data_IF_148480620318
#
_entry.id   IF_148480620318
#
_cell.length_a   1.000
_cell.length_b   1.000
_cell.length_c   1.000
_cell.angle_alpha   90.00
_cell.angle_beta   90.00
_cell.angle_gamma   90.00
#
_symmetry.space_group_name_H-M   'P 1'
#
loop_
_entity.id
_entity.type
_entity.pdbx_description
1 polymer ?
#
# COMPACT_ATOMS: atom_id res chain seq x y z
N UNK A 1 33.34 -2.01 -11.71
CA UNK A 1 32.89 -1.04 -10.56
C UNK A 1 33.67 -1.36 -9.37
N UNK A 2 34.59 -0.42 -8.75
CA UNK A 2 35.32 -0.54 -7.69
C UNK A 2 34.36 -1.24 -6.44
N UNK A 3 35.76 -2.00 -6.08
CA UNK A 3 35.33 -2.76 -4.52
C UNK A 3 34.57 -1.78 -3.49
N UNK A 4 35.05 -0.73 -3.54
CA UNK A 4 34.77 0.65 -2.69
C UNK A 4 33.50 1.07 -2.44
N UNK A 5 33.35 1.33 -3.70
CA UNK A 5 31.66 1.53 -4.47
C UNK A 5 30.77 0.54 -4.09
N UNK A 6 31.13 -0.62 -4.58
CA UNK A 6 30.06 -1.84 -4.38
C UNK A 6 29.77 -1.94 -2.77
N UNK A 7 30.84 -2.12 -1.91
CA UNK A 7 30.53 -1.38 -0.41
C UNK A 7 29.75 -0.82 0.01
N UNK A 8 30.04 0.70 -0.39
CA UNK A 8 28.93 1.55 -0.52
C UNK A 8 27.56 1.88 -0.59
N UNK A 9 27.53 0.80 -1.69
CA UNK A 9 26.04 0.98 -2.36
C UNK A 9 25.40 -0.27 -1.68
N UNK A 10 25.94 -1.26 -0.78
CA UNK A 10 25.37 -2.43 0.05
C UNK A 10 24.94 -1.49 1.13
N UNK A 11 25.87 -0.89 1.97
CA UNK A 11 25.88 -0.44 3.25
C UNK A 11 24.83 0.93 3.43
N UNK A 12 24.69 1.66 2.00
CA UNK A 12 23.64 2.71 2.07
C UNK A 12 22.14 1.95 1.86
N UNK A 13 22.08 0.72 1.20
CA UNK A 13 20.97 0.03 0.83
C UNK A 13 20.30 0.99 -0.39
N UNK A 14 21.41 0.90 -1.40
CA UNK A 14 21.07 1.43 -3.03
C UNK A 14 21.15 0.13 -3.74
N UNK A 15 20.42 -0.87 -3.27
CA UNK A 15 20.15 -2.34 -3.88
C UNK A 15 19.80 -2.04 -5.19
N UNK A 16 19.23 -1.15 -5.83
CA UNK A 16 18.22 -0.84 -7.40
C UNK A 16 19.66 -0.45 -8.10
N UNK A 17 20.57 0.49 -7.34
CA UNK A 17 22.01 1.26 -7.90
C UNK A 17 22.98 0.07 -8.25
N UNK A 18 22.97 -0.53 -7.43
CA UNK A 18 23.81 -1.84 -7.46
C UNK A 18 23.59 -2.66 -8.37
N UNK A 19 22.59 -2.95 -8.70
CA UNK A 19 22.10 -3.83 -10.05
C UNK A 19 22.07 -3.39 -10.93
N UNK A 20 22.14 -2.17 -11.33
CA UNK A 20 22.12 -1.36 -13.30
C UNK A 20 23.02 -0.40 -13.29
N UNK A 21 23.87 -0.27 -11.97
CA UNK A 21 24.95 0.14 -12.36
C UNK A 21 26.29 0.20 -13.57
N UNK A 22 26.34 -1.09 -13.80
CA UNK A 22 27.01 -1.78 -14.56
C UNK A 22 26.42 -1.51 -16.33
N UNK A 23 24.94 -1.72 -16.23
CA UNK A 23 24.42 -1.00 -17.08
C UNK A 23 24.25 0.11 -17.91
N UNK A 24 24.15 0.81 -16.76
CA UNK A 24 24.02 2.11 -16.89
C UNK A 24 25.27 3.16 -17.08
N UNK A 25 26.53 2.88 -16.39
CA UNK A 25 27.95 2.97 -16.70
C UNK A 25 28.10 2.83 -18.71
N UNK A 26 28.00 1.66 -19.01
CA UNK A 26 28.16 1.38 -20.52
C UNK A 26 27.16 1.92 -21.37
N UNK A 27 26.26 2.15 -21.12
CA UNK A 27 24.87 3.15 -21.94
C UNK A 27 25.41 4.49 -21.51
N UNK A 28 25.95 5.27 -20.44
CA UNK A 28 26.17 6.85 -20.62
C UNK A 28 27.68 6.96 -21.48
N UNK A 29 28.30 6.02 -21.47
CA UNK A 29 29.74 5.59 -22.10
C UNK A 29 29.00 6.16 -23.81
N UNK A 30 27.88 5.36 -24.20
CA UNK A 30 27.72 5.16 -25.43
C UNK A 30 26.78 6.46 -26.06
N UNK A 31 25.93 7.00 -24.49
CA UNK A 31 25.51 7.97 -24.88
C UNK A 31 26.13 9.83 -25.17
N UNK A 32 27.01 9.58 -24.64
CA UNK A 32 27.86 10.83 -24.00
C UNK A 32 26.77 11.52 -23.09
N UNK A 33 27.07 11.15 -22.11
CA UNK A 33 25.62 11.35 -20.84
C UNK A 33 26.59 12.29 -20.06
N UNK A 34 26.31 13.63 -19.52
CA UNK A 34 27.13 14.21 -18.53
C UNK A 34 27.00 12.87 -17.11
N UNK A 35 28.29 13.60 -16.10
CA UNK A 35 27.76 13.04 -14.92
C UNK A 35 26.86 13.07 -14.32
N UNK A 36 26.18 14.03 -14.53
CA UNK A 36 24.82 14.60 -13.66
C UNK A 36 23.95 13.96 -13.79
N UNK A 37 23.91 13.87 -15.40
CA UNK A 37 22.27 13.20 -15.73
C UNK A 37 22.04 11.49 -15.81
N UNK A 38 24.02 11.08 -15.48
CA UNK A 38 24.19 9.47 -14.80
C UNK A 38 24.08 9.13 -13.84
N UNK A 39 24.18 10.10 -12.78
CA UNK A 39 23.78 9.77 -11.40
C UNK A 39 22.42 10.18 -10.97
N UNK A 40 21.61 10.97 -11.92
CA UNK A 40 20.48 11.26 -11.85
C UNK A 40 19.31 9.96 -11.87
N UNK A 41 19.72 9.20 -13.49
CA UNK A 41 19.05 8.39 -13.68
C UNK A 41 19.33 6.67 -12.69
N UNK A 42 20.64 7.13 -11.97
CA UNK A 42 21.09 5.93 -11.11
C UNK A 42 20.20 5.78 -9.78
N UNK A 43 20.08 7.52 -9.26
CA UNK A 43 19.19 7.80 -7.90
C UNK A 43 17.63 7.61 -8.41
N UNK A 44 17.02 8.17 -9.81
CA UNK A 44 15.60 7.62 -9.84
C UNK A 44 14.91 6.49 -10.05
N UNK A 45 15.95 5.67 -10.76
CA UNK A 45 15.74 4.51 -10.62
C UNK A 45 16.02 3.44 -9.32
N UNK A 46 16.75 4.04 -8.27
CA UNK A 46 16.53 3.51 -6.66
C UNK A 46 15.65 4.06 -5.79
N UNK A 47 14.96 5.38 -6.37
CA UNK A 47 13.85 5.88 -5.88
C UNK A 47 12.86 5.56 -6.12
N UNK A 48 12.53 5.24 -7.23
CA UNK A 48 11.11 4.25 -7.93
C UNK A 48 11.30 2.64 -7.45
N UNK A 49 12.06 2.34 -7.12
CA UNK A 49 12.07 0.68 -6.73
C UNK A 49 11.89 0.79 -4.96
N UNK A 50 12.17 1.78 -3.95
CA UNK A 50 11.69 1.91 -2.75
C UNK A 50 10.92 2.09 -2.83
N UNK A 51 9.56 3.32 -3.60
CA UNK A 51 8.62 3.76 -4.08
C UNK A 51 7.52 2.31 -4.08
N UNK A 52 8.25 1.46 -4.80
CA UNK A 52 7.54 0.46 -5.00
C UNK A 52 7.40 -0.64 -3.73
N UNK A 53 8.96 -1.03 -3.85
CA UNK A 53 9.03 -2.27 -2.41
C UNK A 53 8.14 -1.40 -1.71
N UNK A 54 7.93 -0.75 -0.95
CA UNK A 54 7.42 0.02 0.26
C UNK A 54 6.02 -0.24 0.00
N UNK A 55 5.62 0.14 -1.11
CA UNK A 55 3.50 0.01 -1.75
C UNK A 55 3.42 -1.27 -1.62
N UNK A 56 4.67 -2.22 -2.27
CA UNK A 56 4.22 -3.72 -2.44
C UNK A 56 3.94 -4.49 -0.74
N UNK A 57 4.96 -4.09 -0.01
CA UNK A 57 5.65 -4.04 1.62
C UNK A 57 3.73 -3.71 1.89
N UNK A 58 3.51 -2.36 2.23
CA UNK A 58 1.81 -2.65 2.61
C UNK A 58 0.92 -3.17 1.93
N UNK A 59 1.30 -3.02 0.41
CA UNK A 59 -0.09 -4.02 -0.04
C UNK A 59 -0.02 -5.76 0.79
N UNK A 60 0.79 -6.28 1.18
CA UNK A 60 0.71 -7.33 1.67
C UNK A 60 0.95 -7.81 3.07
N UNK A 61 1.44 -6.53 3.82
CA UNK A 61 0.82 -6.50 4.75
C UNK A 61 -0.86 -6.19 5.43
N UNK A 62 -1.32 -5.27 4.23
CA UNK A 62 -2.64 -5.19 4.69
C UNK A 62 -3.67 -6.44 4.40
N UNK A 63 -2.85 -7.74 3.90
CA UNK A 63 -3.75 -9.21 4.01
C UNK A 63 -5.32 -9.21 3.23
N UNK A 64 -5.13 -8.12 2.10
CA UNK A 64 -6.79 -8.19 1.34
C UNK A 64 -7.20 -9.26 0.74
N UNK A 65 -7.80 -10.09 0.80
CA UNK A 65 -8.53 -11.13 0.54
C UNK A 65 -8.40 -11.08 -1.47
N UNK A 66 -8.50 -9.56 -2.03
CA UNK A 66 -8.74 -9.22 -3.49
C UNK A 66 -8.17 -8.14 -3.62
N UNK A 67 -7.30 -7.93 -4.84
CA UNK A 67 -6.74 -6.33 -4.85
C UNK A 67 -7.47 -5.78 -6.21
N UNK A 68 -8.91 -5.54 -6.11
CA UNK A 68 -9.31 -5.05 -6.80
C UNK A 68 -9.48 -3.46 -6.82
N UNK A 69 -9.56 -3.12 -7.73
CA UNK A 69 -9.54 -1.22 -8.07
C UNK A 69 -10.51 -0.72 -8.10
N UNK A 70 -10.98 0.79 -7.61
CA UNK A 70 -11.99 1.30 -7.90
C UNK A 70 -11.98 1.56 -9.68
N UNK A 71 -11.43 1.82 -10.44
CA UNK A 71 -10.37 2.37 -12.01
C UNK A 71 -11.84 1.18 -12.38
N UNK A 72 -11.69 0.12 -12.50
CA UNK A 72 -12.31 -1.56 -12.78
C UNK A 72 -13.54 -1.65 -11.98
N UNK A 73 -13.91 -0.77 -11.37
CA UNK A 73 -15.39 -1.06 -10.31
C UNK A 73 -16.90 -0.93 -11.67
N UNK A 74 -17.61 -1.83 -11.76
CA UNK A 74 -18.71 -1.56 -13.26
C UNK A 74 -19.48 -0.81 -12.70
N UNK A 75 -19.96 0.54 -12.40
CA UNK A 75 -20.46 1.50 -12.28
C UNK A 75 -21.84 1.20 -12.51
N UNK A 76 -22.07 0.92 -14.03
CA UNK A 76 -22.95 0.98 -14.85
C UNK A 76 -24.00 -0.28 -14.33
N UNK A 77 -23.49 -1.36 -13.60
CA UNK A 77 -23.69 -2.51 -13.54
C UNK A 77 -24.64 -2.23 -11.94
N UNK A 78 -24.33 -1.06 -11.40
CA UNK A 78 -24.50 -0.88 -10.19
C UNK A 78 -25.19 0.52 -9.35
N UNK A 79 -26.36 0.81 -10.19
CA UNK A 79 -27.13 2.07 -10.23
C UNK A 79 -27.24 2.56 -8.82
N UNK A 80 -27.22 2.00 -8.04
CA UNK A 80 -27.40 2.37 -6.45
C UNK A 80 -25.89 3.07 -5.95
N UNK A 81 -25.12 2.94 -6.74
CA UNK A 81 -23.87 3.03 -6.28
C UNK A 81 -23.40 4.57 -6.68
N UNK A 82 -23.22 5.72 -5.97
CA UNK A 82 -22.71 6.99 -6.36
C UNK A 82 -21.74 7.21 -6.77
N UNK A 83 -20.87 6.92 -7.75
CA UNK A 83 -19.78 7.36 -8.64
C UNK A 83 -19.20 8.60 -8.11
N UNK A 84 -19.63 9.55 -8.28
CA UNK A 84 -19.47 10.53 -7.65
C UNK A 84 -19.07 10.78 -6.16
N UNK A 85 -19.72 10.35 -5.00
CA UNK A 85 -19.10 10.00 -3.53
C UNK A 85 -18.28 9.08 -3.10
N UNK A 86 -18.16 7.81 -4.46
CA UNK A 86 -17.04 7.09 -4.27
C UNK A 86 -15.63 7.62 -4.46
N UNK A 87 -15.41 8.47 -5.68
CA UNK A 87 -14.70 8.95 -6.09
C UNK A 87 -13.86 10.58 -5.20
N UNK A 88 -14.98 10.84 -4.32
CA UNK A 88 -14.52 11.74 -3.25
C UNK A 88 -14.19 10.80 -1.83
N UNK A 89 -14.55 9.90 -1.54
CA UNK A 89 -13.69 9.03 -0.41
C UNK A 89 -12.66 8.55 -1.35
N UNK A 90 -12.12 8.47 -2.26
CA UNK A 90 -10.74 7.64 -2.78
C UNK A 90 -9.97 9.06 -2.99
N UNK A 91 -10.26 10.28 -2.60
CA UNK A 91 -9.70 11.75 -1.86
C UNK A 91 -8.97 11.24 -0.76
N UNK A 92 -9.94 10.57 0.40
CA UNK A 92 -9.29 9.96 1.38
C UNK A 92 -9.44 11.11 2.38
N UNK A 93 -9.76 11.98 2.34
CA UNK A 93 -10.21 13.40 3.03
C UNK A 93 -10.60 12.76 4.75
N UNK A 94 -11.47 11.30 4.43
CA UNK A 94 -12.26 10.75 6.08
C UNK A 94 -11.35 10.53 7.03
N UNK A 95 -9.48 10.46 6.29
CA UNK A 95 -8.92 9.87 7.45
C UNK A 95 -8.31 11.00 7.70
N UNK A 96 -8.25 12.23 7.45
CA UNK A 96 -7.75 13.14 8.20
C UNK A 96 -8.90 13.80 9.43
N UNK A 97 -10.35 13.41 8.96
CA UNK A 97 -11.27 13.84 9.87
C UNK A 97 -11.74 12.78 10.59
N UNK A 98 -10.87 11.84 10.71
CA UNK A 98 -11.12 10.27 11.53
C UNK A 98 -12.44 10.01 11.34
N UNK A 99 -13.06 9.82 10.13
CA UNK A 99 -14.86 9.26 10.00
C UNK A 99 -14.60 7.80 9.28
N UNK A 100 -15.73 7.16 9.99
CA UNK A 100 -15.61 5.98 9.54
C UNK A 100 -16.68 5.56 7.55
N UNK A 101 -16.19 4.72 6.96
CA UNK A 101 -16.84 4.58 6.29
C UNK A 101 -17.46 3.49 6.40
N UNK A 102 -18.77 3.14 6.49
CA UNK A 102 -19.83 2.10 6.01
C UNK A 102 -20.26 1.28 5.24
N UNK A 103 -20.39 0.69 4.74
CA UNK A 103 -21.62 0.11 3.15
C UNK A 103 -22.37 -0.53 3.65
N UNK A 104 -23.78 -0.41 3.41
CA UNK A 104 -24.87 -1.28 3.91
C UNK A 104 -25.71 -1.51 2.31
N UNK A 105 -26.17 -2.83 2.40
CA UNK A 105 -27.38 -3.32 1.11
C UNK A 105 -27.25 -5.26 1.51
N UNK A 106 -27.96 -5.16 -0.11
CA UNK A 106 -27.39 -6.68 0.08
C UNK A 106 -26.61 -7.33 -0.41
N UNK A 107 -26.46 -8.56 -0.67
CA UNK A 107 -25.34 -9.37 -0.96
C UNK A 107 -24.90 -9.46 -2.60
N UNK A 108 -23.60 -9.56 -2.66
CA UNK A 108 -23.36 -9.24 -3.93
C UNK A 108 -23.52 -7.73 -4.96
N UNK A 109 -23.59 -7.11 -4.60
CA UNK A 109 -23.64 -5.69 -4.77
C UNK A 109 -22.21 -4.99 -4.71
N UNK A 110 -21.13 -5.51 -5.03
CA UNK A 110 -19.90 -5.04 -4.73
C UNK A 110 -19.48 -4.12 -3.65
N UNK A 111 -20.22 -4.08 -2.71
CA UNK A 111 -19.26 -3.47 -1.35
C UNK A 111 -17.92 -3.93 -0.86
N UNK A 112 -17.38 -5.10 -1.03
CA UNK A 112 -16.25 -5.56 -0.75
C UNK A 112 -15.25 -5.39 -1.62
N UNK A 113 -16.17 -5.14 -2.91
CA UNK A 113 -15.18 -4.33 -3.94
C UNK A 113 -14.74 -2.77 -4.02
N UNK A 114 -15.72 -2.24 -3.50
CA UNK A 114 -15.39 -0.50 -3.06
C UNK A 114 -14.60 -0.70 -1.86
N UNK A 115 -15.05 -1.22 -0.81
CA UNK A 115 -14.12 -1.25 0.13
C UNK A 115 -12.60 -1.78 -0.18
N UNK A 116 -12.08 -2.32 -0.51
CA UNK A 116 -11.08 -2.82 -0.85
C UNK A 116 -10.13 -2.45 -1.94
N UNK A 117 -11.27 -1.11 -3.08
CA UNK A 117 -10.58 -0.60 -3.85
C UNK A 117 -10.09 0.92 -3.10
N UNK A 118 -10.68 0.96 -1.98
CA UNK A 118 -11.11 2.32 -0.87
C UNK A 118 -9.39 2.24 0.13
N UNK A 119 -9.29 1.08 0.27
CA UNK A 119 -7.80 0.72 1.16
C UNK A 119 -7.16 0.53 0.01
N UNK A 120 -7.12 -0.09 -1.20
CA UNK A 120 -5.63 0.10 -2.37
C UNK A 120 -5.28 1.48 -2.45
N UNK A 121 -6.42 2.16 -2.76
CA UNK A 121 -5.97 3.62 -2.75
C UNK A 121 -5.33 4.65 -1.60
N UNK A 122 -5.42 4.38 -0.50
CA UNK A 122 -5.13 4.54 0.88
C UNK A 122 -3.88 3.94 0.94
N UNK A 123 -3.38 2.76 0.41
CA UNK A 123 -2.39 1.68 0.75
C UNK A 123 -1.11 2.69 -0.79
N UNK A 124 -1.89 3.28 -1.68
CA UNK A 124 -1.16 3.91 -2.40
C UNK A 124 -0.30 4.98 -2.45
N UNK A 125 -1.32 5.40 -1.45
CA UNK A 125 -0.88 7.18 -0.85
C UNK A 125 -0.47 7.14 0.03
N UNK A 126 0.79 5.71 0.94
CA UNK A 126 1.45 5.99 2.20
C UNK A 126 0.71 5.53 3.71
N UNK A 127 -0.47 4.78 3.67
CA UNK A 127 -1.24 4.94 4.88
C UNK A 127 -0.86 3.19 5.05
N UNK A 128 -1.01 3.14 6.33
CA UNK A 128 -1.37 1.66 6.79
C UNK A 128 -2.50 1.24 6.91
N UNK A 129 -2.45 0.33 6.17
CA UNK A 129 -4.28 -0.25 6.09
C UNK A 129 -4.09 -2.15 6.58
N UNK A 130 -5.29 -2.56 7.25
CA UNK A 130 -5.08 -3.99 7.26
C UNK A 130 -6.56 -4.46 7.34
N UNK A 131 -6.67 -5.63 6.59
CA UNK A 131 -7.82 -6.20 6.77
C UNK A 131 -8.01 -7.42 7.33
N UNK A 132 -9.29 -7.37 8.24
CA UNK A 132 -9.44 -8.64 9.21
C UNK A 132 -10.91 -8.84 9.06
N UNK A 133 -10.99 -10.70 9.23
CA UNK A 133 -12.70 -10.52 8.91
C UNK A 133 -13.09 -10.43 10.66
N UNK A 134 -14.83 -9.95 10.66
CA UNK A 134 -15.12 -9.80 11.76
C UNK A 134 -14.89 -11.26 12.63
N UNK A 135 -15.38 -12.24 12.24
CA UNK A 135 -14.58 -13.09 13.52
C UNK A 135 -13.43 -13.43 13.70
N UNK A 136 -12.66 -13.50 12.87
CA UNK A 136 -11.23 -13.56 13.40
C UNK A 136 -10.70 -12.27 14.18
N UNK A 137 -11.22 -10.96 14.27
CA UNK A 137 -11.14 -9.72 14.90
C UNK A 137 -11.44 -10.22 16.19
N UNK A 138 -12.88 -10.42 16.40
CA UNK A 138 -13.72 -10.92 17.82
C UNK A 138 -12.89 -12.04 18.63
N UNK A 139 -12.29 -13.35 17.90
CA UNK A 139 -11.66 -14.23 18.02
C UNK A 139 -10.07 -13.65 19.30
N UNK A 140 -9.52 -12.95 18.20
CA UNK A 140 -8.20 -11.97 18.91
C UNK A 140 -8.79 -11.12 19.95
N UNK A 141 -9.48 -10.65 20.05
CA UNK A 141 -10.19 -9.83 21.49
C UNK A 141 -10.38 -10.64 22.25
N UNK A 142 -11.16 -11.48 22.18
CA UNK A 142 -11.74 -12.69 23.42
C UNK A 142 -10.38 -13.41 23.74
N UNK A 143 -8.96 -13.63 22.57
CA UNK A 143 -8.29 -14.43 23.37
C UNK A 143 -6.96 -13.18 24.61
N UNK A 144 -6.87 -12.00 23.68
CA UNK A 144 -6.19 -11.25 24.02
C UNK A 144 -6.76 -10.94 26.11
N UNK A 145 -7.88 -10.79 26.02
CA UNK A 145 -8.73 -11.07 27.46
C UNK A 145 -8.44 -12.05 28.42
N UNK A 146 -8.14 -13.12 27.82
CA UNK A 146 -7.57 -14.51 28.86
C UNK A 146 -6.28 -14.03 29.11
N UNK A 147 -5.44 -14.29 27.23
CA UNK A 147 -3.83 -14.05 28.02
C UNK A 147 -3.54 -12.27 28.52
N UNK A 148 -4.11 -11.45 28.92
CA UNK A 148 -4.18 -10.21 29.78
C UNK A 148 -3.24 -9.35 28.56
N UNK A 149 -3.52 -9.56 26.77
CA UNK A 149 -2.43 -8.80 26.14
C UNK A 149 -3.70 -8.05 25.84
N UNK A 150 -4.84 -7.66 26.11
CA UNK A 150 -5.49 -6.68 25.61
C UNK A 150 -4.46 -5.04 25.27
N UNK A 151 -3.88 -4.49 25.76
CA UNK A 151 -3.37 -3.06 25.67
C UNK A 151 -2.42 -3.66 24.22
N UNK A 152 -1.86 -4.41 24.18
CA UNK A 152 -0.98 -4.83 22.80
C UNK A 152 -1.88 -5.09 21.88
N UNK A 153 -3.02 -5.58 21.83
CA UNK A 153 -3.77 -5.91 20.55
C UNK A 153 -4.53 -4.74 19.96
N UNK A 154 -4.93 -3.63 21.27
CA UNK A 154 -5.43 -2.85 21.18
C UNK A 154 -3.91 -0.91 20.59
N UNK A 155 -3.05 -1.07 21.07
CA UNK A 155 -1.72 -0.58 20.28
C UNK A 155 -1.74 -1.20 19.51
N UNK A 156 -1.39 -2.08 18.74
CA UNK A 156 -0.94 -3.17 17.29
C UNK A 156 -2.49 -2.17 16.30
N UNK A 157 -3.57 -2.54 16.78
CA UNK A 157 -4.47 -1.66 15.68
C UNK A 157 -4.06 -0.17 15.74
N UNK A 158 -4.35 0.40 16.60
CA UNK A 158 -4.66 2.19 17.09
C UNK A 158 -3.55 2.64 15.71
N UNK A 159 -2.17 1.51 15.22
CA UNK A 159 -1.46 2.28 14.84
C UNK A 159 -1.75 2.55 12.97
N UNK A 160 -2.57 1.45 12.72
CA UNK A 160 -3.18 1.71 11.48
C UNK A 160 -4.19 3.14 11.18
N UNK A 161 -4.02 3.29 10.05
CA UNK A 161 -4.54 4.21 9.66
C UNK A 161 -5.81 3.67 9.13
N UNK A 162 -6.23 2.92 8.43
CA UNK A 162 -7.48 1.91 8.30
C UNK A 162 -7.46 0.42 8.79
N UNK A 163 -8.94 0.22 9.26
CA UNK A 163 -8.91 -1.04 9.60
C UNK A 163 -10.05 -1.24 8.94
N UNK A 164 -9.80 -2.78 7.86
CA UNK A 164 -11.17 -2.72 7.34
C UNK A 164 -11.56 -4.09 7.57
N UNK A 165 -12.93 -4.33 8.11
CA UNK A 165 -13.40 -4.90 8.89
C UNK A 165 -14.48 -5.36 7.75
N UNK A 166 -14.47 -6.98 7.26
CA UNK A 166 -15.86 -7.37 6.49
C UNK A 166 -16.56 -8.65 6.98
N UNK A 167 -17.43 -8.87 6.59
CA UNK A 167 -18.19 -10.80 7.05
C UNK A 167 -17.71 -11.31 5.54
N UNK A 168 -16.94 -12.49 5.71
CA UNK A 168 -16.76 -13.18 4.50
C UNK A 168 -17.13 -14.66 4.88
#
# INVERSE_FOLDING_TARGET
MSEELEQLLKNLKLRRMLEIYEEQLRAAEKQDVTYSEFLTRLLRAQWHHRQESALEYRIRRANLPERWSLETFPFDRQPGVSRKQIRTFAELDFLAKAENIIFIGPTAVGKSGLATGLVLKALENGYRCQFIRAQDLFDEMYASLADRSSRRLVKRLARLDILYIDKW
#
